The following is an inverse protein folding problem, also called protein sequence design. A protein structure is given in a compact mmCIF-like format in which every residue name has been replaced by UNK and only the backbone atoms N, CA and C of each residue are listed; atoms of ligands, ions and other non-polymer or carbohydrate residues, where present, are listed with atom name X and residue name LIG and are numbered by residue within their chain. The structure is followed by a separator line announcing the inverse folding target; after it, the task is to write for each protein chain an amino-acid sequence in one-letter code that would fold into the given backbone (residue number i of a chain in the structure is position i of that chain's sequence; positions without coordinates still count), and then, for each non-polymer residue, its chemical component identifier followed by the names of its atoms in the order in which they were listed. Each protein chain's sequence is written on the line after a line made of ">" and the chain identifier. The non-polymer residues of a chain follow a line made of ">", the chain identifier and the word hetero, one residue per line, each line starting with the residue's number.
data_IF_051980637775
#
_entry.id   IF_051980637775
#
_cell.length_a   1.000
_cell.length_b   1.000
_cell.length_c   1.000
_cell.angle_alpha   90.00
_cell.angle_beta   90.00
_cell.angle_gamma   90.00
#
_symmetry.space_group_name_H-M   'P 1'
#
loop_
_entity.id
_entity.type
_entity.pdbx_description
1 polymer ?
#
# COMPACT_ATOMS: atom_id res chain seq x y z
N UNK A 1 -1.31 17.89 6.59
CA UNK A 1 -0.04 16.40 6.23
C UNK A 1 0.32 16.90 4.68
N UNK A 2 1.40 17.13 4.76
CA UNK A 2 1.89 17.77 3.39
C UNK A 2 2.56 16.44 2.08
N UNK A 3 2.77 16.83 1.29
CA UNK A 3 3.31 15.88 -0.27
C UNK A 3 4.51 14.86 0.76
N UNK A 4 5.34 16.10 1.06
CA UNK A 4 6.74 15.67 1.79
C UNK A 4 5.96 14.07 2.90
N UNK A 5 5.32 14.78 3.91
CA UNK A 5 5.06 14.29 4.93
C UNK A 5 4.56 12.81 4.42
N UNK A 6 3.47 12.66 3.43
CA UNK A 6 2.54 11.57 3.04
C UNK A 6 4.00 10.78 1.83
N UNK A 7 5.02 10.88 1.54
CA UNK A 7 6.08 10.09 0.84
C UNK A 7 6.84 9.48 1.75
N UNK A 8 7.05 10.36 3.17
CA UNK A 8 8.15 9.72 4.16
C UNK A 8 7.19 8.44 4.66
N UNK A 9 6.10 8.72 5.17
CA UNK A 9 5.19 8.02 5.48
C UNK A 9 5.26 6.51 5.01
N UNK A 10 5.01 6.64 3.69
CA UNK A 10 4.58 6.05 2.84
C UNK A 10 5.87 4.61 2.43
N UNK A 11 6.99 5.43 2.46
CA UNK A 11 8.21 5.16 1.92
C UNK A 11 8.56 4.03 3.42
N UNK A 12 8.72 4.55 4.72
CA UNK A 12 8.79 4.00 5.92
C UNK A 12 7.84 2.44 5.51
N UNK A 13 6.63 2.64 5.76
CA UNK A 13 5.79 1.65 5.11
C UNK A 13 6.09 0.25 4.55
N UNK A 14 6.78 0.93 2.97
CA UNK A 14 6.85 0.28 2.23
C UNK A 14 8.53 -0.90 2.25
N UNK A 15 8.90 -0.17 2.88
CA UNK A 15 10.01 -0.67 3.32
C UNK A 15 10.15 -1.39 4.60
N UNK A 16 9.27 -1.59 5.34
CA UNK A 16 8.36 -2.50 6.42
C UNK A 16 8.13 -3.65 5.59
N UNK A 17 6.88 -3.29 4.67
CA UNK A 17 6.19 -4.78 4.31
C UNK A 17 7.11 -5.45 3.32
N UNK A 18 7.88 -4.89 2.10
CA UNK A 18 8.58 -5.65 1.49
C UNK A 18 10.26 -6.12 2.11
N UNK A 19 10.41 -5.58 3.01
CA UNK A 19 12.02 -5.97 3.90
C UNK A 19 11.49 -7.10 4.51
N UNK A 20 10.07 -7.79 4.75
CA UNK A 20 9.57 -8.53 5.42
C UNK A 20 9.49 -9.64 4.50
N UNK A 21 8.68 -9.52 3.75
CA UNK A 21 8.71 -10.49 2.62
C UNK A 21 9.73 -11.07 1.97
N UNK A 22 10.22 -12.50 2.45
CA UNK A 22 11.10 -12.89 1.86
C UNK A 22 11.51 -13.30 0.27
N UNK A 23 10.23 -12.95 -0.49
CA UNK A 23 10.02 -13.54 -1.95
C UNK A 23 9.57 -12.04 -2.27
N UNK A 24 10.25 -11.79 -3.27
CA UNK A 24 10.16 -10.31 -3.95
C UNK A 24 9.15 -10.97 -5.49
N UNK A 25 8.94 -12.25 -5.79
CA UNK A 25 8.61 -12.70 -6.96
C UNK A 25 7.07 -12.46 -6.78
N UNK A 26 5.87 -12.10 -5.81
CA UNK A 26 5.21 -12.15 -5.76
C UNK A 26 4.48 -10.90 -6.97
N UNK A 27 3.47 -11.73 -7.43
CA UNK A 27 2.38 -10.66 -8.55
C UNK A 27 1.18 -10.27 -8.53
N UNK A 28 1.29 -8.92 -9.08
CA UNK A 28 -0.17 -8.21 -8.72
C UNK A 28 -1.29 -8.45 -9.52
N UNK A 29 -0.32 -8.34 -11.24
CA UNK A 29 -1.28 -8.64 -12.54
C UNK A 29 -0.51 -9.31 -13.40
N UNK A 30 -1.47 -10.04 -14.08
CA UNK A 30 -1.26 -10.87 -15.24
C UNK A 30 -2.33 -10.43 -16.49
N UNK A 31 -1.42 -9.96 -17.77
CA UNK A 31 -2.30 -9.64 -18.82
C UNK A 31 -1.92 -10.00 -20.00
N UNK A 32 -2.48 -11.19 -20.66
CA UNK A 32 -1.64 -12.07 -21.73
C UNK A 32 -1.52 -10.90 -22.82
N UNK A 33 -0.19 -11.15 -23.61
CA UNK A 33 1.01 -10.35 -24.07
C UNK A 33 1.46 -9.64 -23.45
N UNK A 34 1.67 -9.00 -22.31
CA UNK A 34 2.27 -7.87 -21.75
C UNK A 34 2.91 -8.98 -20.22
N UNK A 35 4.06 -8.19 -19.99
CA UNK A 35 4.91 -8.63 -18.97
C UNK A 35 3.95 -8.32 -17.23
N UNK A 36 4.01 -9.45 -16.80
CA UNK A 36 3.39 -9.44 -15.41
C UNK A 36 4.02 -8.56 -14.60
N UNK A 37 3.13 -7.96 -13.99
CA UNK A 37 3.44 -6.32 -12.73
C UNK A 37 3.41 -7.30 -11.41
N UNK A 38 4.77 -7.00 -10.50
CA UNK A 38 5.31 -7.65 -9.27
C UNK A 38 4.20 -6.84 -8.58
N UNK A 39 3.82 -7.57 -7.19
CA UNK A 39 3.29 -6.77 -6.19
C UNK A 39 4.38 -5.80 -5.76
N UNK A 40 5.31 -5.89 -5.47
CA UNK A 40 6.12 -4.47 -5.39
C UNK A 40 5.48 -3.34 -5.84
N UNK A 41 6.09 -3.23 -7.68
CA UNK A 41 6.06 -2.52 -8.80
C UNK A 41 4.27 -1.89 -8.85
N UNK A 42 3.30 -2.89 -8.57
CA UNK A 42 2.37 -2.47 -8.43
C UNK A 42 1.87 -1.30 -7.31
N UNK A 43 2.11 -1.62 -6.15
CA UNK A 43 2.26 -1.25 -4.62
C UNK A 43 2.68 -0.05 -5.09
N UNK A 44 4.00 0.21 -5.45
CA UNK A 44 4.79 1.60 -5.73
C UNK A 44 3.67 3.01 -6.86
N UNK A 45 3.32 2.19 -7.21
CA UNK A 45 2.81 3.00 -8.58
C UNK A 45 1.23 3.38 -8.07
N UNK A 46 0.69 2.96 -7.16
CA UNK A 46 -0.97 2.81 -6.32
C UNK A 46 -0.35 3.98 -5.46
N UNK A 47 0.79 4.32 -5.06
CA UNK A 47 0.60 5.19 -3.81
C UNK A 47 1.91 6.25 -4.03
N UNK A 48 2.11 6.02 -5.56
CA UNK A 48 2.52 7.41 -6.62
C UNK A 48 1.25 7.82 -7.17
N UNK A 49 0.39 7.34 -7.20
CA UNK A 49 -0.99 7.75 -7.79
C UNK A 49 -1.84 8.31 -6.34
N UNK A 50 -1.83 7.85 -5.71
CA UNK A 50 -2.44 8.05 -4.32
C UNK A 50 -1.89 9.68 -3.88
N UNK A 51 -0.53 9.71 -3.73
CA UNK A 51 0.13 10.89 -3.46
C UNK A 51 0.47 12.17 -4.27
N UNK A 52 -0.14 11.38 -6.18
CA UNK A 52 -0.65 12.40 -6.79
C UNK A 52 -2.02 13.34 -6.55
N UNK A 53 -2.75 12.40 -6.53
CA UNK A 53 -4.03 12.54 -6.12
C UNK A 53 -3.78 13.56 -4.88
N UNK A 54 -3.73 13.15 -3.60
CA UNK A 54 -3.74 14.26 -2.59
C UNK A 54 -3.18 15.52 -2.58
N UNK A 55 -1.99 15.68 -3.49
CA UNK A 55 -1.37 17.23 -3.68
C UNK A 55 -1.89 17.89 -4.46
N UNK A 56 -2.67 17.14 -6.01
CA UNK A 56 -3.06 17.96 -6.79
C UNK A 56 -4.56 18.49 -6.14
N UNK A 57 -5.18 17.36 -5.96
CA UNK A 57 -6.66 17.86 -5.74
C UNK A 57 -7.32 17.82 -3.91
N UNK A 58 -5.84 18.67 -3.17
CA UNK A 58 -6.26 19.33 -2.29
C UNK A 58 -6.69 18.74 -0.54
N UNK A 59 -6.46 17.00 -1.59
CA UNK A 59 -7.40 16.03 0.05
C UNK A 59 -6.13 15.84 1.29
N UNK A 60 -5.11 16.13 0.90
CA UNK A 60 -4.05 16.82 1.74
C UNK A 60 -5.24 17.60 3.47
N UNK A 61 -5.69 18.78 2.66
CA UNK A 61 -6.48 19.65 3.25
C UNK A 61 -7.55 19.07 4.03
N UNK A 62 -8.71 18.35 3.48
CA UNK A 62 -9.53 17.32 3.62
C UNK A 62 -8.92 16.29 4.63
N UNK A 63 -8.05 15.42 4.60
CA UNK A 63 -7.71 14.98 5.88
C UNK A 63 -7.12 15.69 7.04
N UNK A 64 -6.46 16.51 7.04
CA UNK A 64 -6.13 17.20 7.98
C UNK A 64 -7.60 18.05 8.74
N UNK A 65 -8.54 17.86 8.44
CA UNK A 65 -9.59 18.34 8.54
C UNK A 65 -10.08 17.34 9.64
N UNK A 66 -10.03 16.09 8.35
CA UNK A 66 -10.79 14.84 9.13
C UNK A 66 -10.46 14.40 10.06
N UNK A 67 -9.09 14.62 10.44
CA UNK A 67 -8.83 13.68 11.36
C UNK A 67 -8.77 14.67 12.67
N UNK A 68 -8.86 15.81 12.74
CA UNK A 68 -8.87 16.19 14.27
C UNK A 68 -10.50 16.46 14.56
N UNK A 69 -11.04 16.38 13.36
CA UNK A 69 -12.62 15.71 13.74
C UNK A 69 -12.91 14.83 14.48
N UNK A 70 -12.71 13.53 13.99
CA UNK A 70 -12.29 12.38 14.38
C UNK A 70 -11.71 11.91 15.74
N UNK A 71 -10.60 12.78 15.99
CA UNK A 71 -10.24 12.66 17.27
C UNK A 71 -9.56 13.41 17.80
N UNK A 72 -10.50 14.71 17.79
CA UNK A 72 -10.79 16.19 18.31
C UNK A 72 -10.27 16.23 19.75
N UNK A 73 -10.40 15.12 20.88
CA UNK A 73 -10.59 15.13 22.12
C UNK A 73 -9.12 14.70 22.60
N UNK A 74 -8.27 13.68 21.61
CA UNK A 74 -6.94 12.90 21.39
C UNK A 74 -5.93 13.69 21.19
N UNK A 75 -4.76 13.33 21.99
CA UNK A 75 -3.27 14.00 21.79
C UNK A 75 -2.89 14.35 20.16
N UNK A 76 -1.90 14.79 19.89
CA UNK A 76 -1.52 15.07 18.63
C UNK A 76 -0.80 13.77 18.29
N UNK A 77 -0.32 12.84 19.09
CA UNK A 77 0.45 11.39 18.89
C UNK A 77 -0.90 10.86 18.17
N UNK A 78 -2.44 10.35 18.71
CA UNK A 78 -3.41 10.05 18.43
C UNK A 78 -3.73 10.01 16.53
N UNK A 79 -3.48 11.83 16.62
CA UNK A 79 -3.70 12.46 15.43
C UNK A 79 -2.92 11.49 14.33
N UNK A 80 -1.38 11.62 14.52
CA UNK A 80 -0.33 10.99 13.69
C UNK A 80 -0.51 9.59 13.56
N UNK A 81 -1.12 8.96 14.48
CA UNK A 81 -1.08 7.41 13.83
C UNK A 81 -2.59 7.07 12.93
N UNK A 82 -3.14 8.23 13.22
CA UNK A 82 -4.67 7.79 12.30
C UNK A 82 -4.30 8.31 10.70
N UNK A 83 -3.28 9.24 10.73
CA UNK A 83 -2.99 9.78 8.92
C UNK A 83 -1.63 8.78 8.54
N UNK A 84 -1.39 7.50 9.90
CA UNK A 84 -0.33 6.91 9.24
C UNK A 84 -1.22 5.44 8.84
N UNK A 85 -2.34 5.12 9.50
CA UNK A 85 -3.33 4.41 9.45
C UNK A 85 -3.97 4.61 8.10
N UNK A 86 -4.31 5.80 7.93
CA UNK A 86 -4.45 6.57 6.37
C UNK A 86 -4.00 6.11 5.35
N UNK A 87 -2.61 6.28 5.44
CA UNK A 87 -2.11 5.94 4.33
C UNK A 87 -0.99 4.21 4.20
N UNK A 88 -1.64 3.72 5.11
CA UNK A 88 -1.36 2.05 5.24
C UNK A 88 -2.51 1.26 4.35
N UNK A 89 -3.55 2.15 4.32
CA UNK A 89 -4.04 1.21 3.31
C UNK A 89 -3.75 1.43 2.25
N UNK A 90 -2.99 2.31 1.74
CA UNK A 90 -2.63 2.45 -0.09
C UNK A 90 -1.41 1.37 0.37
N UNK A 91 -0.63 1.43 0.64
CA UNK A 91 0.45 0.18 1.40
C UNK A 91 -0.09 -1.04 1.14
N UNK A 92 -0.71 -1.65 1.88
CA UNK A 92 -1.32 -2.77 2.65
C UNK A 92 -2.46 -3.80 1.66
N UNK A 93 -2.99 -2.38 0.44
CA UNK A 93 -3.98 -2.65 -0.29
C UNK A 93 -4.46 -4.15 -0.66
N UNK A 94 -3.08 -4.70 -1.14
CA UNK A 94 -3.32 -5.52 -1.97
C UNK A 94 -2.60 -6.84 -0.86
N UNK A 95 -2.52 -6.93 -0.20
CA UNK A 95 -1.62 -7.51 0.95
C UNK A 95 -1.82 -9.23 1.15
N UNK A 96 -3.37 -9.24 0.47
CA UNK A 96 -4.15 -10.76 0.17
C UNK A 96 -3.92 -11.54 -1.06
N UNK A 97 -2.61 -11.12 -1.59
CA UNK A 97 -2.19 -11.46 -2.93
C UNK A 97 -0.50 -11.95 -2.13
N UNK A 98 -0.24 -11.77 -0.91
CA UNK A 98 0.56 -12.90 -0.45
C UNK A 98 0.25 -13.63 0.19
N UNK A 99 0.12 -15.09 -0.68
CA UNK A 99 -0.85 -16.07 -0.25
C UNK A 99 0.02 -17.05 -1.51
N UNK A 100 0.53 -18.84 -1.29
CA UNK A 100 1.28 -19.65 -2.38
C UNK A 100 -0.51 -19.91 -3.45
N UNK A 101 -1.24 -20.30 -2.56
CA UNK A 101 -2.14 -20.33 -3.49
C UNK A 101 -3.01 -19.43 -4.77
N UNK A 102 -3.20 -18.10 -4.27
CA UNK A 102 -3.63 -17.48 -4.85
C UNK A 102 -2.57 -17.09 -6.07
N UNK A 103 -1.17 -16.89 -5.24
CA UNK A 103 -0.36 -17.35 -6.40
C UNK A 103 -0.29 -18.15 -7.52
N UNK A 104 -0.09 -18.64 -7.43
CA UNK A 104 -0.08 -20.62 -7.86
C UNK A 104 -1.38 -20.22 -8.91
N UNK A 105 -2.69 -20.08 -8.39
CA UNK A 105 -4.09 -20.45 -8.85
C UNK A 105 -5.04 -19.34 -9.34
N UNK A 106 -4.23 -17.70 -9.38
CA UNK A 106 -5.02 -16.60 -10.04
C UNK A 106 -3.76 -16.37 -10.89
N UNK A 107 -2.63 -15.40 -10.06
CA UNK A 107 -1.96 -15.42 -10.77
C UNK A 107 -0.63 -15.75 -11.88
N UNK A 108 -1.21 -17.50 -11.96
CA UNK A 108 -0.21 -18.57 -12.62
C UNK A 108 0.85 -18.52 -12.21
N UNK A 109 1.62 -18.32 -11.53
CA UNK A 109 2.91 -17.62 -10.66
C UNK A 109 3.24 -19.14 -10.27
N UNK A 110 4.59 -19.95 -11.29
CA UNK A 110 5.52 -20.86 -11.22
C UNK A 110 6.39 -20.98 -9.81
N UNK A 111 6.43 -19.85 -9.61
CA UNK A 111 7.37 -19.93 -8.09
C UNK A 111 6.84 -20.46 -6.99
N UNK A 112 5.70 -20.82 -7.01
CA UNK A 112 4.80 -21.03 -6.20
C UNK A 112 4.03 -22.53 -6.85
N UNK A 113 3.50 -23.37 -5.21
CA UNK A 113 2.93 -24.40 -5.62
C UNK A 113 1.33 -24.27 -4.50
N UNK A 114 0.68 -25.08 -4.79
CA UNK A 114 -0.63 -24.84 -4.23
C UNK A 114 -0.51 -25.96 -3.18
N UNK A 115 -0.71 -25.13 -2.22
CA UNK A 115 -1.06 -25.91 -0.49
C UNK A 115 -1.86 -25.84 -0.03
N UNK A 116 -2.36 -27.25 0.70
CA UNK A 116 -3.58 -27.52 1.25
C UNK A 116 -3.30 -27.02 2.79
N UNK A 117 -4.10 -25.89 3.33
CA UNK A 117 -3.72 -25.49 4.57
C UNK A 117 -4.63 -26.64 5.56
#
# INVERSE_FOLDING_TARGET
>A
MNMKDCKEIIQGQMELLFGRLKNDSYLAHICPGKSAESLQEHTAKVVERACWLIGKHGLEKVVDRLIPGIAGKYSENVQEELKRMFMAVFVFHDTGKVNDNFQYSRMLNRLFKHRNY
#
